data_IF_286435340053
#
_entry.id   IF_286435340053
#
_cell.length_a   1.000
_cell.length_b   1.000
_cell.length_c   1.000
_cell.angle_alpha   90.00
_cell.angle_beta   90.00
_cell.angle_gamma   90.00
#
_symmetry.space_group_name_H-M   'P 1'
#
loop_
_entity.id
_entity.type
_entity.pdbx_description
1 polymer ?
#
# COMPACT_ATOMS: atom_id res chain seq x y z
N UNK A 1 23.43 38.46 24.66
CA UNK A 1 24.61 37.16 24.71
C UNK A 1 24.53 36.84 26.30
N UNK A 2 24.58 35.86 26.92
CA UNK A 2 24.34 35.45 28.20
C UNK A 2 25.67 35.43 28.94
N UNK A 3 26.45 35.84 30.41
CA UNK A 3 27.67 35.82 30.56
C UNK A 3 27.89 34.60 31.58
N UNK A 4 27.02 33.88 31.31
CA UNK A 4 27.33 32.28 31.84
C UNK A 4 27.64 31.40 30.89
N UNK A 5 26.98 31.78 29.25
CA UNK A 5 27.83 30.50 28.32
C UNK A 5 28.71 31.32 27.79
N UNK A 6 29.15 32.69 27.54
CA UNK A 6 30.62 33.14 27.27
C UNK A 6 31.85 32.62 28.28
N UNK A 7 31.73 32.52 29.78
CA UNK A 7 31.93 32.04 30.96
C UNK A 7 32.46 30.58 30.43
N UNK A 8 31.73 29.58 30.08
CA UNK A 8 31.82 28.23 29.42
C UNK A 8 32.40 27.91 27.97
N UNK A 9 32.09 29.32 27.16
CA UNK A 9 33.18 29.14 25.88
C UNK A 9 34.64 29.57 26.15
N UNK A 10 34.93 30.61 27.17
CA UNK A 10 36.42 30.34 27.48
C UNK A 10 36.53 29.01 28.50
N UNK A 11 35.80 28.36 29.17
CA UNK A 11 36.66 27.16 30.09
C UNK A 11 36.61 26.10 28.60
N UNK A 12 36.37 26.14 27.69
CA UNK A 12 35.84 25.03 26.80
C UNK A 12 35.23 23.72 27.08
N UNK A 13 33.98 24.08 27.32
CA UNK A 13 32.68 23.46 28.21
C UNK A 13 31.32 24.07 27.59
N UNK A 14 31.73 23.87 26.06
CA UNK A 14 30.57 24.18 25.64
C UNK A 14 30.20 23.06 24.49
N UNK A 15 28.99 22.98 23.98
CA UNK A 15 28.47 22.34 22.92
C UNK A 15 29.11 22.86 21.26
N UNK A 16 29.15 21.90 20.56
CA UNK A 16 29.61 22.67 18.90
C UNK A 16 27.86 23.71 18.54
N UNK A 17 27.25 23.63 18.64
CA UNK A 17 26.17 24.74 18.33
C UNK A 17 26.34 25.99 19.31
N UNK A 18 26.40 25.64 20.73
CA UNK A 18 26.63 26.99 21.26
C UNK A 18 27.82 27.65 21.26
N UNK A 19 29.09 26.90 20.41
CA UNK A 19 30.08 27.90 20.47
C UNK A 19 30.05 28.69 18.46
N UNK A 20 29.14 28.15 18.03
CA UNK A 20 28.63 28.95 17.09
C UNK A 20 28.34 30.26 17.36
N UNK A 21 27.26 29.63 17.62
CA UNK A 21 26.53 31.27 18.18
C UNK A 21 27.26 32.17 19.18
N UNK A 22 28.55 31.59 19.94
CA UNK A 22 29.30 32.67 20.78
C UNK A 22 29.79 33.46 19.31
N UNK A 23 30.67 32.15 18.28
CA UNK A 23 31.47 33.38 17.62
C UNK A 23 30.49 33.54 16.42
N UNK A 24 29.47 33.79 16.11
CA UNK A 24 28.56 34.39 15.30
C UNK A 24 28.13 36.07 16.00
N UNK A 25 28.08 35.93 17.38
CA UNK A 25 27.98 37.08 18.37
C UNK A 25 29.43 37.80 18.26
N UNK A 26 30.62 37.04 18.20
CA UNK A 26 31.70 37.85 18.61
C UNK A 26 32.44 38.74 17.27
N UNK A 27 31.07 38.41 15.71
CA UNK A 27 31.18 39.05 14.55
C UNK A 27 30.69 40.50 14.90
N UNK A 28 29.65 40.40 15.67
CA UNK A 28 29.03 41.91 15.83
C UNK A 28 29.11 42.93 16.72
N UNK A 29 28.82 44.43 16.88
CA UNK A 29 29.46 45.33 17.38
C UNK A 29 30.28 44.93 18.88
N UNK A 30 28.67 44.50 19.20
CA UNK A 30 28.56 44.61 21.17
C UNK A 30 30.24 43.12 21.18
N UNK A 31 29.95 42.54 20.33
CA UNK A 31 31.07 40.89 20.26
C UNK A 31 32.35 41.20 20.56
N UNK A 32 32.68 42.00 19.21
CA UNK A 32 33.85 42.89 19.50
C UNK A 32 34.56 43.80 20.64
N UNK A 33 33.49 44.79 21.12
CA UNK A 33 33.24 45.23 21.88
C UNK A 33 34.13 45.30 23.50
N UNK A 34 33.07 44.05 23.75
CA UNK A 34 32.99 42.90 24.85
C UNK A 34 34.77 42.33 24.41
N UNK A 35 35.57 42.04 23.39
CA UNK A 35 36.37 41.36 23.32
C UNK A 35 37.71 42.28 23.63
N UNK A 36 37.65 43.71 22.79
CA UNK A 36 38.75 44.23 23.15
C UNK A 36 38.58 44.92 24.79
N UNK A 37 37.58 45.08 25.30
CA UNK A 37 37.40 45.33 26.31
C UNK A 37 37.97 44.04 27.91
N UNK A 38 37.55 42.87 27.18
CA UNK A 38 38.49 42.03 28.13
C UNK A 38 39.93 41.95 27.81
N UNK A 39 40.44 41.91 26.66
CA UNK A 39 41.65 42.08 25.94
C UNK A 39 42.17 43.31 27.29
N UNK A 40 41.88 44.71 26.98
CA UNK A 40 42.42 45.88 27.65
C UNK A 40 42.40 45.45 29.49
N UNK A 41 41.41 44.51 29.89
CA UNK A 41 41.55 44.47 31.43
C UNK A 41 42.71 43.13 31.90
N UNK A 42 42.83 42.10 30.70
CA UNK A 42 43.66 41.13 31.06
C UNK A 42 45.32 42.04 30.64
N UNK A 43 45.34 42.35 29.76
CA UNK A 43 46.69 42.40 29.14
C UNK A 43 47.12 44.22 29.63
N UNK A 44 45.98 44.92 30.28
CA UNK A 44 46.58 46.14 30.98
C UNK A 44 47.04 45.97 31.73
N UNK A 45 47.44 45.24 32.70
CA UNK A 45 47.92 45.06 33.97
C UNK A 45 49.04 44.14 33.65
N UNK A 46 49.72 43.77 32.47
CA UNK A 46 50.97 43.43 32.70
C UNK A 46 52.31 44.66 32.75
N UNK A 47 52.29 45.09 33.80
CA UNK A 47 54.07 45.89 34.08
C UNK A 47 55.06 45.16 32.96
N UNK A 48 54.94 45.45 32.11
CA UNK A 48 56.22 45.72 31.02
C UNK A 48 57.70 46.01 31.97
N UNK A 49 58.10 45.33 32.58
CA UNK A 49 59.40 45.94 32.86
C UNK A 49 60.57 46.01 31.69
N UNK A 50 60.83 46.41 31.49
CA UNK A 50 62.02 46.08 29.89
C UNK A 50 62.89 45.45 30.35
N UNK A 51 63.35 44.56 30.13
CA UNK A 51 64.88 43.81 30.34
C UNK A 51 65.90 44.51 30.67
N UNK A 52 67.03 44.41 31.16
CA UNK A 52 68.08 45.42 31.31
C UNK A 52 68.87 45.75 30.18
N UNK A 53 68.82 46.88 29.65
CA UNK A 53 69.94 46.69 28.15
C UNK A 53 70.78 45.66 28.37
N UNK A 54 70.72 44.93 27.55
CA UNK A 54 72.31 44.02 27.11
C UNK A 54 73.00 44.60 25.82
N UNK A 55 73.88 45.58 26.08
CA UNK A 55 74.77 45.86 24.65
C UNK A 55 74.67 44.99 23.34
N UNK A 56 73.69 45.23 22.94
CA UNK A 56 73.82 44.44 20.79
C UNK A 56 75.10 43.95 20.83
N UNK A 57 75.57 42.62 20.65
CA UNK A 57 76.48 41.73 20.00
C UNK A 57 77.11 42.70 18.95
N UNK A 58 78.31 42.60 18.59
CA UNK A 58 78.17 42.97 17.14
C UNK A 58 77.81 42.16 16.28
N UNK A 59 77.59 42.65 15.00
CA UNK A 59 76.53 41.75 13.77
C UNK A 59 77.72 41.35 13.08
N UNK A 60 78.83 42.05 13.28
CA UNK A 60 79.99 41.24 12.19
C UNK A 60 80.78 39.83 13.28
N UNK A 61 81.17 40.13 14.66
CA UNK A 61 81.37 39.16 15.31
C UNK A 61 79.85 37.83 15.27
N UNK A 62 79.45 38.29 15.31
CA UNK A 62 78.27 37.24 15.60
C UNK A 62 78.06 36.30 14.09
N UNK A 63 77.68 37.18 13.06
CA UNK A 63 78.39 36.86 11.32
C UNK A 63 79.78 36.03 11.68
N UNK A 64 80.69 35.93 11.49
CA UNK A 64 81.70 35.30 12.08
C UNK A 64 81.72 34.34 12.74
N UNK A 65 81.30 33.92 13.48
CA UNK A 65 80.72 32.51 14.34
C UNK A 65 79.63 31.98 13.94
N UNK A 66 78.74 32.58 13.20
CA UNK A 66 77.80 31.79 12.76
C UNK A 66 78.62 31.37 11.30
N UNK A 67 79.29 31.70 10.43
CA UNK A 67 80.39 31.12 9.52
C UNK A 67 81.07 30.32 9.90
N UNK A 68 81.93 30.18 10.85
CA UNK A 68 83.01 29.24 11.56
C UNK A 68 81.85 27.77 11.99
N UNK A 69 80.36 28.23 12.31
CA UNK A 69 79.82 26.90 12.87
C UNK A 69 79.18 26.38 11.14
N UNK A 70 79.02 26.95 10.79
CA UNK A 70 78.59 26.35 9.20
C UNK A 70 79.61 25.48 8.47
N UNK A 71 79.68 24.19 8.92
CA UNK A 71 80.15 22.92 8.30
C UNK A 71 79.77 22.57 7.08
N UNK A 72 80.54 22.82 6.12
CA UNK A 72 79.91 22.51 4.51
C UNK A 72 78.99 21.23 4.67
N UNK A 73 77.97 20.95 5.16
CA UNK A 73 77.62 19.87 5.02
C UNK A 73 77.40 19.68 3.13
N UNK A 74 77.99 18.49 2.68
CA UNK A 74 78.29 17.98 1.97
C UNK A 74 76.71 17.50 1.36
N UNK A 75 75.97 17.70 0.51
CA UNK A 75 74.78 17.59 -0.40
C UNK A 75 74.46 15.99 -0.29
N UNK A 76 74.29 15.50 1.03
CA UNK A 76 73.61 14.30 0.90
C UNK A 76 72.39 14.58 0.64
N UNK A 77 72.09 13.63 -0.73
CA UNK A 77 70.99 13.40 -1.97
C UNK A 77 70.18 12.58 -0.65
N UNK A 78 69.12 13.12 0.07
CA UNK A 78 68.26 12.69 0.75
C UNK A 78 67.39 12.16 -0.83
N UNK A 79 67.56 10.73 -1.52
CA UNK A 79 66.43 10.48 -2.09
C UNK A 79 65.46 10.01 -1.05
N UNK A 80 64.25 11.28 -0.91
CA UNK A 80 63.36 11.09 -0.26
C UNK A 80 62.56 10.12 -1.16
N UNK A 81 62.23 9.00 -1.06
CA UNK A 81 61.43 8.28 -1.73
C UNK A 81 60.16 8.93 -2.46
N UNK A 82 59.58 9.60 -2.87
CA UNK A 82 58.42 9.74 -3.48
C UNK A 82 57.94 8.34 -3.52
N UNK A 83 57.19 8.59 -2.23
CA UNK A 83 55.83 7.73 -2.32
C UNK A 83 54.83 7.73 -3.24
N UNK A 84 54.39 7.80 -3.82
CA UNK A 84 53.62 8.16 -5.01
C UNK A 84 52.14 7.91 -3.96
N UNK A 85 51.30 8.00 -3.63
CA UNK A 85 50.48 8.24 -2.94
C UNK A 85 49.43 7.17 -3.28
N UNK A 86 49.69 5.84 -4.55
CA UNK A 86 48.90 5.15 -5.01
C UNK A 86 47.71 4.50 -4.27
N UNK A 87 47.51 5.44 -3.07
CA UNK A 87 46.30 5.28 -2.27
C UNK A 87 44.82 5.96 -2.32
N UNK A 88 44.80 6.58 -3.66
CA UNK A 88 43.67 7.28 -3.96
C UNK A 88 42.87 6.96 -5.29
N UNK A 89 43.76 5.63 -5.89
CA UNK A 89 43.26 5.02 -6.77
C UNK A 89 42.04 3.56 -6.25
N UNK A 90 42.40 2.99 -5.01
CA UNK A 90 41.70 2.13 -4.66
C UNK A 90 40.19 2.27 -4.16
N UNK A 91 40.12 3.64 -3.66
CA UNK A 91 38.81 3.74 -3.12
C UNK A 91 38.12 3.58 -4.57
N UNK A 92 38.49 4.84 -5.33
CA UNK A 92 37.67 4.66 -7.18
C UNK A 92 37.56 3.53 -7.64
N UNK A 93 37.55 2.60 -7.46
CA UNK A 93 37.52 1.40 -8.07
C UNK A 93 35.97 0.51 -7.63
N UNK A 94 36.40 0.81 -6.31
CA UNK A 94 35.07 0.46 -5.11
C UNK A 94 34.41 1.31 -5.36
N UNK A 95 34.14 2.46 -5.69
CA UNK A 95 33.28 3.61 -5.59
C UNK A 95 32.75 2.99 -7.38
N UNK A 96 33.23 2.76 -8.20
CA UNK A 96 32.77 2.16 -9.21
C UNK A 96 32.18 1.02 -9.45
N UNK A 97 32.78 0.13 -8.76
CA UNK A 97 31.52 -1.09 -8.50
C UNK A 97 30.40 -0.96 -7.73
N UNK A 98 30.78 0.09 -6.83
CA UNK A 98 29.05 0.51 -6.04
C UNK A 98 28.16 0.90 -6.89
N UNK A 99 29.18 2.01 -7.52
CA UNK A 99 27.74 2.61 -8.61
C UNK A 99 27.44 1.70 -9.85
N UNK A 100 27.72 0.39 -10.17
CA UNK A 100 27.39 0.04 -10.97
C UNK A 100 26.62 -1.22 -10.59
N UNK A 101 26.88 -1.47 -9.13
CA UNK A 101 26.13 -2.64 -8.33
C UNK A 101 24.41 -1.54 -8.11
N UNK A 102 25.00 -0.71 -7.87
CA UNK A 102 23.37 0.62 -7.78
C UNK A 102 22.90 0.33 -8.74
N UNK A 103 23.15 0.60 -10.31
CA UNK A 103 22.63 0.88 -11.09
C UNK A 103 22.09 -0.62 -12.07
N UNK A 104 22.69 -1.71 -11.43
CA UNK A 104 22.17 -3.08 -11.86
C UNK A 104 21.18 -3.38 -10.43
N UNK A 105 20.94 -2.92 -9.35
CA UNK A 105 19.69 -3.31 -8.72
C UNK A 105 18.63 -2.24 -8.55
N UNK A 106 19.07 -1.25 -9.06
CA UNK A 106 17.89 -0.13 -9.60
C UNK A 106 17.41 -0.57 -11.01
N UNK A 107 17.86 -1.12 -12.07
CA UNK A 107 17.38 -1.83 -12.85
C UNK A 107 16.80 -3.00 -12.99
N UNK A 108 17.08 -4.20 -12.32
CA UNK A 108 16.68 -4.97 -11.73
C UNK A 108 14.82 -4.66 -10.91
N UNK A 109 15.42 -4.22 -9.59
CA UNK A 109 13.99 -3.42 -9.57
C UNK A 109 13.09 -2.91 -10.07
N UNK A 110 13.46 -1.65 -11.36
CA UNK A 110 12.50 -1.75 -12.14
C UNK A 110 12.07 -2.77 -13.15
N UNK A 111 12.78 -3.48 -13.42
CA UNK A 111 12.53 -4.93 -14.01
C UNK A 111 11.60 -5.54 -13.40
N UNK A 112 12.00 -5.90 -12.31
CA UNK A 112 10.92 -6.75 -11.38
C UNK A 112 9.53 -6.41 -11.06
N UNK A 113 9.55 -4.68 -11.21
CA UNK A 113 8.26 -4.23 -11.02
C UNK A 113 7.38 -4.19 -12.35
N UNK A 114 8.04 -3.91 -13.64
CA UNK A 114 7.29 -4.43 -14.80
C UNK A 114 6.95 -5.84 -15.14
N UNK A 115 7.84 -6.75 -14.68
CA UNK A 115 7.40 -8.22 -14.94
C UNK A 115 6.20 -8.87 -13.77
N UNK A 116 6.31 -7.76 -12.39
CA UNK A 116 4.91 -8.54 -11.96
C UNK A 116 4.48 -7.11 -11.18
N UNK A 117 3.52 -6.78 -12.28
CA UNK A 117 2.65 -5.56 -11.65
C UNK A 117 1.41 -5.96 -10.80
N UNK A 118 1.65 -5.11 -9.95
CA UNK A 118 1.01 -5.12 -8.63
C UNK A 118 -0.59 -5.74 -9.35
N UNK A 119 -1.36 -6.20 -8.76
CA UNK A 119 -3.13 -6.57 -8.91
C UNK A 119 -3.43 -5.27 -8.40
N UNK A 120 -4.67 -4.69 -9.85
CA UNK A 120 -5.82 -3.76 -9.43
C UNK A 120 -6.64 -4.25 -8.44
N UNK A 121 -7.10 -3.97 -7.32
CA UNK A 121 -8.32 -3.88 -6.98
C UNK A 121 -9.60 -3.15 -7.17
N UNK A 122 -10.39 -3.85 -7.08
CA UNK A 122 -12.10 -3.08 -7.43
C UNK A 122 -12.46 -3.29 -5.86
N UNK A 123 -12.99 -2.71 -5.21
CA UNK A 123 -14.02 -2.67 -4.02
C UNK A 123 -15.20 -1.44 -3.77
N UNK A 124 -16.11 -1.91 -3.65
CA UNK A 124 -17.44 -1.46 -3.57
C UNK A 124 -18.13 -1.31 -1.91
N UNK A 125 -17.93 -0.15 -1.19
CA UNK A 125 -18.88 0.19 -0.13
C UNK A 125 -20.05 -0.50 0.12
N UNK A 126 -20.55 -1.05 1.32
CA UNK A 126 -21.69 -1.14 1.51
C UNK A 126 -23.09 -0.70 1.04
N UNK A 127 -24.05 -1.06 0.16
CA UNK A 127 -25.01 -0.85 -0.37
C UNK A 127 -24.62 0.18 -1.73
N UNK A 128 -23.33 0.38 -2.08
CA UNK A 128 -23.01 0.84 -3.36
C UNK A 128 -22.38 -0.22 -4.34
N UNK A 129 -22.95 -0.21 -5.59
CA UNK A 129 -22.59 -1.20 -7.02
C UNK A 129 -21.78 -0.24 -7.49
N UNK A 130 -20.53 -0.86 -8.43
CA UNK A 130 -19.88 -0.72 -9.34
C UNK A 130 -19.78 -1.27 -10.69
N UNK A 131 -19.89 -0.46 -11.57
CA UNK A 131 -19.29 -1.30 -12.90
C UNK A 131 -18.25 -0.46 -13.80
N UNK A 132 -17.48 -1.84 -14.18
CA UNK A 132 -16.07 -1.26 -14.88
C UNK A 132 -15.87 -2.69 -15.87
N UNK A 133 -14.90 -2.10 -16.82
CA UNK A 133 -14.15 -2.74 -17.75
C UNK A 133 -12.84 -3.65 -17.51
N UNK A 134 -12.45 -4.95 -17.43
CA UNK A 134 -11.57 -5.30 -17.48
C UNK A 134 -10.73 -5.14 -18.71
N UNK A 135 -9.28 -5.56 -18.69
CA UNK A 135 -8.18 -5.36 -20.29
C UNK A 135 -8.78 -5.98 -20.99
N UNK A 136 -9.23 -7.17 -21.23
CA UNK A 136 -9.99 -8.22 -22.01
C UNK A 136 -11.48 -7.61 -22.39
N UNK A 137 -12.10 -6.61 -22.16
CA UNK A 137 -12.94 -5.83 -22.66
C UNK A 137 -14.49 -6.79 -21.73
N UNK A 138 -14.30 -7.17 -20.92
CA UNK A 138 -14.96 -8.26 -19.85
C UNK A 138 -15.45 -6.83 -19.00
N UNK A 139 -17.10 -6.88 -18.90
CA UNK A 139 -17.86 -6.29 -17.88
C UNK A 139 -18.49 -6.99 -16.72
N UNK A 140 -17.87 -6.22 -15.01
CA UNK A 140 -17.90 -7.04 -14.69
C UNK A 140 -19.01 -5.52 -13.52
N UNK A 141 -19.87 -5.97 -12.91
CA UNK A 141 -20.90 -5.33 -11.93
C UNK A 141 -20.82 -5.97 -10.64
N UNK A 142 -20.35 -5.59 -9.82
CA UNK A 142 -20.14 -5.66 -8.33
C UNK A 142 -21.04 -4.57 -7.24
N UNK A 143 -21.65 -5.92 -6.39
CA UNK A 143 -22.91 -5.64 -5.85
C UNK A 143 -22.12 -4.62 -4.19
N UNK A 144 -22.88 -4.03 -3.02
CA UNK A 144 -22.53 -3.51 -2.12
C UNK A 144 -21.21 -4.64 -1.25
N UNK A 145 -20.50 -4.17 -0.42
CA UNK A 145 -19.45 -4.63 0.25
C UNK A 145 -18.98 -6.12 -0.70
N UNK A 146 -18.11 -5.65 -1.78
CA UNK A 146 -17.45 -6.52 -2.45
C UNK A 146 -16.19 -5.99 -2.83
N UNK A 147 -15.30 -7.28 -3.01
CA UNK A 147 -14.14 -7.04 -3.84
C UNK A 147 -13.63 -7.81 -4.86
N UNK A 148 -12.79 -7.21 -5.87
CA UNK A 148 -12.28 -8.08 -7.14
C UNK A 148 -11.01 -7.63 -7.06
N UNK A 149 -10.29 -8.89 -7.34
CA UNK A 149 -8.71 -8.24 -7.82
C UNK A 149 -8.52 -9.25 -8.86
N UNK A 150 -7.56 -9.05 -9.82
CA UNK A 150 -7.10 -9.10 -10.67
C UNK A 150 -5.46 -8.43 -11.61
N UNK A 151 -4.90 -9.47 -12.21
CA UNK A 151 -3.56 -8.97 -12.78
C UNK A 151 -4.01 -7.42 -13.61
N UNK A 152 -3.06 -6.39 -13.95
CA UNK A 152 -3.32 -5.21 -14.74
C UNK A 152 -3.23 -5.40 -16.25
N UNK A 153 -2.62 -6.51 -16.54
CA UNK A 153 -2.48 -7.32 -17.67
C UNK A 153 -2.60 -8.36 -18.05
N UNK A 154 -3.29 -9.42 -19.03
CA UNK A 154 -2.79 -10.74 -19.05
C UNK A 154 -2.05 -11.07 -20.17
N UNK A 155 -1.28 -12.06 -21.05
CA UNK A 155 -0.21 -12.16 -20.99
C UNK A 155 -0.88 -12.87 -22.54
N UNK A 156 -0.71 -12.43 -24.08
CA UNK A 156 -1.86 -13.45 -25.19
C UNK A 156 -1.30 -15.37 -24.28
N UNK A 157 -2.20 -15.93 -24.86
CA UNK A 157 -2.38 -17.42 -24.35
C UNK A 157 -2.21 -18.30 -23.23
N UNK A 158 -2.66 -16.51 -21.90
CA UNK A 158 -2.68 -16.95 -20.58
C UNK A 158 -4.01 -17.42 -20.20
N UNK A 159 -3.97 -17.99 -19.17
CA UNK A 159 -5.43 -17.82 -18.36
C UNK A 159 -5.80 -16.57 -17.91
N UNK A 160 -7.16 -15.55 -17.66
CA UNK A 160 -7.24 -14.61 -17.66
C UNK A 160 -7.85 -14.99 -15.93
N UNK A 161 -7.13 -14.45 -14.76
CA UNK A 161 -7.53 -14.88 -13.43
C UNK A 161 -7.98 -13.61 -13.00
N UNK A 162 -9.30 -14.14 -11.70
CA UNK A 162 -9.58 -13.00 -11.19
C UNK A 162 -9.77 -13.41 -9.97
N UNK A 163 -9.86 -12.75 -8.89
CA UNK A 163 -10.46 -13.16 -7.41
C UNK A 163 -11.39 -12.61 -7.08
N UNK A 164 -12.68 -13.21 -6.66
CA UNK A 164 -14.00 -12.43 -6.38
C UNK A 164 -14.42 -12.72 -4.55
N UNK A 165 -14.64 -11.44 -3.57
CA UNK A 165 -15.05 -12.09 -2.46
C UNK A 165 -16.25 -11.27 -2.67
N UNK A 166 -17.29 -11.59 -2.13
CA UNK A 166 -18.53 -10.28 -2.44
C UNK A 166 -19.78 -11.36 -3.28
N UNK A 167 -20.64 -10.32 -4.08
CA UNK A 167 -21.18 -10.05 -5.04
C UNK A 167 -20.95 -9.59 -6.31
N UNK A 168 -20.71 -10.28 -7.27
CA UNK A 168 -20.18 -9.78 -9.05
C UNK A 168 -20.93 -10.41 -9.79
N UNK A 169 -21.58 -9.72 -10.96
CA UNK A 169 -22.21 -10.07 -12.04
C UNK A 169 -20.95 -9.96 -13.31
N UNK A 170 -20.35 -11.31 -13.85
CA UNK A 170 -19.68 -10.75 -15.08
C UNK A 170 -20.67 -11.61 -16.14
N UNK A 171 -19.82 -10.22 -17.02
CA UNK A 171 -20.40 -10.72 -18.83
C UNK A 171 -19.32 -10.43 -19.59
N UNK A 172 -18.66 -12.28 -19.34
CA UNK A 172 -17.02 -11.97 -19.98
C UNK A 172 -16.94 -12.23 -21.89
N UNK A 173 -16.23 -11.53 -22.33
CA UNK A 173 -16.14 -11.56 -23.88
C UNK A 173 -15.56 -13.12 -23.91
N UNK A 174 -16.02 -13.64 -24.34
CA UNK A 174 -15.30 -14.21 -25.39
C UNK A 174 -14.16 -14.22 -26.12
N UNK A 175 -13.01 -14.78 -26.19
CA UNK A 175 -11.23 -14.37 -27.29
C UNK A 175 -11.15 -15.08 -28.03
N UNK A 176 -10.20 -14.85 -29.09
CA UNK A 176 -10.51 -15.73 -30.51
C UNK A 176 -9.85 -16.73 -30.19
N UNK A 177 -9.14 -16.74 -29.51
CA UNK A 177 -8.23 -17.83 -28.91
C UNK A 177 -8.49 -19.01 -27.75
N UNK A 178 -9.92 -18.78 -27.58
CA UNK A 178 -10.33 -19.18 -26.23
C UNK A 178 -9.89 -19.55 -24.84
N UNK A 179 -8.91 -18.54 -24.64
CA UNK A 179 -8.63 -18.42 -23.51
C UNK A 179 -9.57 -18.15 -22.49
N UNK A 180 -9.06 -19.34 -21.67
CA UNK A 180 -9.71 -19.25 -20.33
C UNK A 180 -9.93 -18.21 -19.38
N UNK A 181 -11.48 -18.06 -18.62
CA UNK A 181 -11.61 -16.75 -17.74
C UNK A 181 -11.75 -17.38 -16.24
N UNK A 182 -10.72 -17.94 -15.35
CA UNK A 182 -11.15 -17.98 -13.83
C UNK A 182 -11.49 -16.98 -12.96
N UNK A 183 -12.75 -17.67 -12.27
CA UNK A 183 -12.75 -16.85 -10.98
C UNK A 183 -12.85 -17.78 -9.57
N UNK A 184 -11.80 -17.23 -8.93
CA UNK A 184 -11.63 -17.53 -7.45
C UNK A 184 -12.07 -17.01 -6.53
N UNK A 185 -12.93 -18.18 -5.75
CA UNK A 185 -13.19 -17.84 -4.88
C UNK A 185 -12.84 -18.24 -3.23
N UNK A 186 -13.21 -17.51 -2.11
CA UNK A 186 -12.44 -17.24 -1.02
C UNK A 186 -12.17 -18.99 -0.34
N UNK A 187 -13.09 -19.75 -0.74
CA UNK A 187 -13.32 -21.52 0.00
C UNK A 187 -12.49 -22.53 -1.37
N UNK A 188 -11.80 -22.07 -2.07
CA UNK A 188 -10.92 -22.81 -3.21
C UNK A 188 -12.63 -23.39 -4.37
N UNK A 189 -13.20 -22.87 -4.36
CA UNK A 189 -13.73 -23.11 -5.77
C UNK A 189 -14.04 -22.40 -6.83
N UNK A 190 -13.70 -22.32 -8.12
CA UNK A 190 -13.26 -21.99 -8.93
C UNK A 190 -14.12 -22.10 -10.28
N UNK A 191 -14.66 -21.01 -11.03
CA UNK A 191 -15.31 -20.75 -11.99
C UNK A 191 -14.21 -20.78 -13.56
N UNK A 192 -15.17 -21.37 -14.26
CA UNK A 192 -13.87 -21.57 -15.31
C UNK A 192 -15.05 -21.45 -16.76
N UNK A 193 -14.72 -19.93 -17.32
CA UNK A 193 -15.51 -19.89 -18.62
C UNK A 193 -15.07 -19.58 -19.86
N UNK A 194 -15.35 -19.30 -21.22
CA UNK A 194 -14.63 -18.64 -21.95
C UNK A 194 -15.24 -17.67 -22.89
N UNK A 195 -16.60 -17.43 -22.60
CA UNK A 195 -17.64 -16.15 -22.83
C UNK A 195 -19.02 -16.13 -22.64
N UNK A 196 -19.33 -15.71 -21.12
CA UNK A 196 -20.47 -16.07 -20.72
C UNK A 196 -21.42 -14.96 -19.89
N UNK A 197 -22.08 -15.07 -19.13
CA UNK A 197 -23.09 -13.96 -18.63
C UNK A 197 -23.68 -14.58 -17.56
N UNK A 198 -23.11 -14.71 -16.33
CA UNK A 198 -23.43 -15.17 -15.09
C UNK A 198 -23.72 -14.27 -13.62
N UNK A 199 -24.19 -14.92 -12.60
CA UNK A 199 -23.86 -13.78 -11.21
C UNK A 199 -23.07 -15.16 -10.05
N UNK A 200 -22.60 -14.49 -9.13
CA UNK A 200 -21.71 -14.94 -8.18
C UNK A 200 -21.93 -14.33 -6.96
N UNK A 201 -22.24 -15.07 -5.82
CA UNK A 201 -22.07 -14.76 -4.52
C UNK A 201 -21.03 -15.61 -4.24
N UNK A 202 -20.35 -14.57 -3.46
CA UNK A 202 -19.23 -15.32 -2.59
C UNK A 202 -18.64 -15.04 -1.03
N UNK A 203 -19.44 -15.26 -0.03
CA UNK A 203 -19.28 -14.57 0.86
C UNK A 203 -18.98 -15.77 1.94
N UNK A 204 -17.80 -15.38 3.03
CA UNK A 204 -17.53 -16.86 4.15
C UNK A 204 -17.17 -17.90 3.51
N UNK A 205 -18.19 -19.03 3.88
CA UNK A 205 -18.42 -20.02 3.45
C UNK A 205 -18.83 -20.26 2.13
N UNK A 206 -20.19 -19.55 2.15
CA UNK A 206 -21.66 -19.92 0.88
C UNK A 206 -20.36 -19.23 -0.76
N UNK A 207 -21.06 -19.80 -1.73
CA UNK A 207 -20.77 -19.70 -2.78
C UNK A 207 -22.01 -20.21 -3.28
N UNK A 208 -22.83 -18.78 -4.29
CA UNK A 208 -23.94 -18.85 -5.08
C UNK A 208 -23.56 -19.09 -6.31
N UNK A 209 -23.65 -20.09 -7.63
CA UNK A 209 -23.22 -19.50 -9.07
C UNK A 209 -24.59 -19.32 -9.99
N UNK A 210 -24.96 -18.43 -10.56
CA UNK A 210 -26.43 -18.52 -11.27
C UNK A 210 -25.50 -18.12 -12.31
N UNK A 211 -25.98 -19.20 -13.30
CA UNK A 211 -25.36 -19.10 -15.02
C UNK A 211 -26.46 -18.38 -16.01
N UNK A 212 -26.44 -17.21 -16.60
CA UNK A 212 -27.91 -16.61 -17.58
C UNK A 212 -27.43 -16.89 -19.07
N UNK A 213 -26.11 -17.10 -19.32
CA UNK A 213 -25.94 -17.19 -20.98
C UNK A 213 -24.17 -17.92 -20.86
N UNK A 214 -23.80 -18.79 -21.59
CA UNK A 214 -22.81 -19.30 -22.39
C UNK A 214 -22.53 -21.13 -21.46
N UNK A 215 -21.67 -21.38 -21.09
CA UNK A 215 -21.18 -22.51 -20.34
C UNK A 215 -20.35 -22.27 -19.11
N UNK A 216 -20.49 -23.04 -17.80
CA UNK A 216 -19.72 -22.72 -16.48
C UNK A 216 -18.51 -24.11 -16.60
N UNK A 217 -17.68 -24.09 -16.14
CA UNK A 217 -16.74 -25.15 -15.73
C UNK A 217 -16.62 -24.68 -14.43
N UNK A 218 -17.45 -25.76 -13.45
CA UNK A 218 -17.12 -25.54 -11.54
C UNK A 218 -16.11 -26.48 -11.10
N UNK A 219 -15.30 -25.94 -10.64
CA UNK A 219 -13.77 -26.93 -10.07
C UNK A 219 -14.56 -26.42 -8.54
N UNK A 220 -14.67 -28.21 -7.96
CA UNK A 220 -15.09 -27.51 -6.40
C UNK A 220 -14.15 -28.64 -5.47
N UNK A 221 -12.79 -28.01 -5.74
CA UNK A 221 -11.84 -28.23 -4.50
C UNK A 221 -11.44 -29.41 -5.19
N UNK A 222 -10.47 -30.39 -3.77
CA UNK A 222 -9.71 -31.38 -3.86
C UNK A 222 -10.86 -32.35 -3.39
N UNK A 223 -12.13 -32.68 -3.55
CA UNK A 223 -13.34 -33.55 -3.07
C UNK A 223 -14.00 -33.78 -4.28
N UNK A 224 -14.01 -32.92 -4.96
CA UNK A 224 -14.81 -33.08 -6.52
C UNK A 224 -13.79 -33.81 -7.76
N UNK A 225 -13.93 -35.23 -8.00
CA UNK A 225 -13.61 -35.86 -9.03
C UNK A 225 -13.96 -35.35 -10.24
N UNK A 226 -15.09 -34.88 -9.96
CA UNK A 226 -15.81 -34.53 -11.57
C UNK A 226 -16.08 -32.95 -11.52
N UNK A 227 -15.32 -31.88 -12.74
CA UNK A 227 -16.02 -30.85 -12.87
C UNK A 227 -17.49 -30.56 -13.47
N UNK A 228 -17.86 -30.02 -12.73
CA UNK A 228 -19.71 -29.95 -12.45
C UNK A 228 -20.01 -28.97 -13.80
N UNK A 229 -20.43 -29.26 -14.75
CA UNK A 229 -20.75 -28.21 -15.69
C UNK A 229 -22.32 -27.57 -15.80
N UNK A 230 -22.76 -26.43 -16.13
CA UNK A 230 -23.89 -25.58 -15.71
C UNK A 230 -24.26 -25.44 -17.41
N UNK A 231 -25.65 -24.87 -17.65
CA UNK A 231 -25.92 -24.72 -18.45
C UNK A 231 -27.13 -23.10 -18.05
N UNK A 232 -27.68 -22.98 -18.99
CA UNK A 232 -28.03 -21.79 -18.65
C UNK A 232 -29.75 -22.00 -17.93
N UNK A 233 -30.11 -20.90 -16.80
CA UNK A 233 -31.05 -21.23 -15.89
C UNK A 233 -30.93 -22.15 -14.29
N UNK A 234 -29.52 -23.06 -14.57
CA UNK A 234 -28.56 -23.69 -13.71
C UNK A 234 -28.27 -22.07 -12.70
N UNK A 235 -28.56 -22.76 -11.10
CA UNK A 235 -27.90 -22.21 -9.70
C UNK A 235 -27.57 -23.38 -9.09
N UNK A 236 -26.32 -23.49 -8.58
CA UNK A 236 -25.14 -23.80 -8.17
C UNK A 236 -25.07 -23.05 -6.65
N UNK A 237 -25.16 -23.89 -5.71
CA UNK A 237 -25.07 -23.64 -4.02
C UNK A 237 -23.93 -24.47 -3.15
N UNK A 238 -23.22 -24.01 -2.70
CA UNK A 238 -22.33 -24.19 -2.01
C UNK A 238 -22.31 -23.71 -0.51
N UNK A 239 -22.60 -24.89 0.82
CA UNK A 239 -22.21 -24.24 1.90
C UNK A 239 -20.35 -24.86 2.13
N UNK A 240 -19.48 -24.37 2.16
CA UNK A 240 -18.34 -25.75 2.47
C UNK A 240 -18.15 -25.95 3.98
N UNK A 241 -18.62 -25.31 4.97
CA UNK A 241 -18.50 -25.29 6.24
C UNK A 241 -19.59 -26.36 6.77
N UNK A 242 -21.07 -26.27 5.99
CA UNK A 242 -21.88 -27.41 6.31
C UNK A 242 -22.28 -28.56 5.50
N UNK A 243 -21.05 -28.77 4.37
CA UNK A 243 -20.66 -29.56 3.40
C UNK A 243 -22.12 -29.43 2.62
N UNK A 244 -22.60 -28.59 2.41
CA UNK A 244 -23.84 -28.33 1.73
C UNK A 244 -23.71 -28.53 0.23
N UNK A 245 -24.14 -29.21 -0.92
CA UNK A 245 -24.06 -28.61 -2.11
C UNK A 245 -25.51 -29.08 -3.10
N UNK A 246 -25.80 -28.26 -3.48
CA UNK A 246 -26.96 -28.68 -4.50
C UNK A 246 -26.76 -27.69 -5.78
N UNK A 247 -27.54 -28.32 -7.18
CA UNK A 247 -27.94 -27.68 -7.86
C UNK A 247 -29.78 -28.01 -8.59
N UNK A 248 -29.92 -26.39 -8.40
CA UNK A 248 -31.56 -26.21 -9.06
C UNK A 248 -31.77 -25.34 -10.29
N UNK A 249 -32.54 -25.58 -11.10
CA UNK A 249 -33.02 -24.75 -12.19
C UNK A 249 -33.82 -23.01 -11.56
N UNK A 250 -33.48 -22.08 -12.19
CA UNK A 250 -33.88 -20.86 -11.25
C UNK A 250 -34.51 -20.29 -12.37
N UNK A 251 -35.00 -18.83 -12.80
CA UNK A 251 -34.86 -17.70 -13.39
C UNK A 251 -33.72 -17.41 -12.80
N UNK A 252 -32.60 -17.24 -14.31
CA UNK A 252 -31.21 -16.58 -14.10
C UNK A 252 -31.27 -14.85 -14.33
N UNK A 253 -32.50 -14.60 -14.61
CA UNK A 253 -32.77 -13.23 -15.17
C UNK A 253 -33.26 -12.51 -13.62
N UNK A 254 -34.22 -13.33 -13.08
CA UNK A 254 -34.95 -12.98 -12.07
C UNK A 254 -33.40 -12.74 -10.59
N UNK A 255 -32.33 -13.96 -10.32
CA UNK A 255 -31.44 -13.98 -9.89
C UNK A 255 -30.39 -12.49 -9.94
N UNK A 256 -30.17 -12.21 -11.19
CA UNK A 256 -29.49 -11.18 -11.66
C UNK A 256 -30.39 -9.97 -12.05
N UNK A 257 -30.84 -9.36 -10.93
CA UNK A 257 -31.76 -8.50 -11.59
C UNK A 257 -31.35 -7.44 -10.81
N UNK A 258 -30.47 -6.96 -9.72
CA UNK A 258 -30.22 -6.44 -9.29
C UNK A 258 -28.99 -5.62 -10.02
N UNK A 259 -28.52 -5.74 -10.55
CA UNK A 259 -27.58 -5.14 -11.49
C UNK A 259 -28.41 -3.98 -12.75
N UNK A 260 -29.64 -4.06 -12.93
CA UNK A 260 -30.47 -3.23 -13.59
C UNK A 260 -31.48 -2.38 -12.70
N UNK A 261 -31.11 -2.21 -11.29
CA UNK A 261 -31.71 -1.84 -10.00
C UNK A 261 -32.85 -2.12 -9.53
N UNK A 262 -33.08 -3.31 -9.83
CA UNK A 262 -34.14 -4.33 -9.25
C UNK A 262 -34.34 -5.49 -8.13
N UNK A 263 -34.63 -5.79 -7.33
CA UNK A 263 -34.89 -7.43 -6.52
C UNK A 263 -35.71 -7.85 -7.12
N UNK A 264 -35.72 -9.46 -7.63
CA UNK A 264 -36.48 -9.91 -7.55
C UNK A 264 -36.51 -10.97 -7.18
N UNK A 265 -37.67 -11.84 -6.32
CA UNK A 265 -37.36 -12.84 -5.16
C UNK A 265 -39.03 -13.57 -5.87
N UNK A 266 -38.38 -15.11 -5.93
CA UNK A 266 -38.95 -16.06 -7.01
C UNK A 266 -38.87 -17.20 -5.62
N UNK A 267 -39.48 -17.82 -4.62
CA UNK A 267 -39.90 -18.19 -3.69
C UNK A 267 -38.74 -18.00 -2.65
N UNK A 268 -37.90 -16.76 -2.45
CA UNK A 268 -36.59 -17.12 -1.92
C UNK A 268 -37.66 -16.54 -0.20
N UNK A 269 -36.86 -16.98 0.48
CA UNK A 269 -37.16 -17.35 2.24
C UNK A 269 -37.22 -16.09 2.35
N UNK A 270 -37.80 -15.44 3.89
CA UNK A 270 -37.38 -14.41 4.38
C UNK A 270 -35.84 -14.14 4.78
N UNK A 271 -35.59 -15.67 5.28
CA UNK A 271 -33.93 -15.73 5.87
C UNK A 271 -32.99 -15.41 4.57
N UNK A 272 -33.36 -15.69 4.31
CA UNK A 272 -32.21 -15.00 2.58
C UNK A 272 -32.57 -13.62 2.61
N UNK A 273 -33.44 -13.21 2.37
CA UNK A 273 -33.34 -11.36 2.49
C UNK A 273 -32.87 -10.58 3.32
N UNK A 274 -32.90 -11.70 4.76
CA UNK A 274 -32.62 -10.92 5.52
C UNK A 274 -31.00 -11.16 5.37
N UNK A 275 -30.33 -12.17 5.43
CA UNK A 275 -29.05 -12.28 5.21
C UNK A 275 -28.35 -11.32 3.49
N UNK A 276 -29.20 -11.39 2.81
CA UNK A 276 -28.59 -10.33 1.23
C UNK A 276 -28.61 -8.99 1.85
N UNK A 277 -29.93 -8.41 2.60
CA UNK A 277 -29.56 -7.21 3.58
C UNK A 277 -28.44 -6.70 4.27
N UNK A 278 -28.37 -7.85 5.18
CA UNK A 278 -26.80 -7.79 6.12
C UNK A 278 -25.61 -8.10 5.37
N UNK A 279 -25.47 -8.92 4.25
CA UNK A 279 -24.34 -9.07 3.16
C UNK A 279 -24.18 -7.76 2.56
N UNK A 280 -25.06 -7.17 2.12
CA UNK A 280 -25.29 -6.38 1.22
C UNK A 280 -24.92 -4.52 1.79
N UNK A 281 -25.75 -4.79 2.59
CA UNK A 281 -25.65 -3.43 3.55
C UNK A 281 -24.99 -3.29 4.44
N UNK A 282 -24.62 -4.27 5.08
CA UNK A 282 -23.99 -4.22 6.51
C UNK A 282 -24.99 -3.75 8.03
N UNK A 283 -26.23 -4.35 7.74
CA UNK A 283 -27.12 -4.39 8.42
C UNK A 283 -27.43 -5.56 9.30
N UNK A 284 -27.70 -5.46 10.56
CA UNK A 284 -28.13 -6.97 11.22
C UNK A 284 -29.33 -6.94 11.55
N UNK A 285 -29.89 -8.00 10.45
CA UNK A 285 -31.22 -8.26 10.33
C UNK A 285 -31.95 -9.00 11.53
N UNK A 286 -33.04 -9.20 12.26
CA UNK A 286 -33.87 -10.19 12.80
C UNK A 286 -34.96 -10.09 12.92
N UNK A 287 -35.38 -11.40 12.20
CA UNK A 287 -36.88 -12.04 12.02
C UNK A 287 -37.08 -12.38 13.56
N UNK A 288 -38.40 -11.54 14.00
CA UNK A 288 -39.05 -11.68 14.88
C UNK A 288 -39.53 -13.41 15.66
N UNK A 289 -40.04 -13.64 14.53
CA UNK A 289 -41.16 -14.70 14.61
C UNK A 289 -40.11 -16.10 13.84
N UNK A 290 -40.01 -17.22 14.42
CA UNK A 290 -39.48 -18.06 14.06
C UNK A 290 -39.81 -18.70 12.53
N UNK A 291 -41.26 -18.64 12.84
CA UNK A 291 -41.57 -19.42 11.16
C UNK A 291 -42.22 -18.12 10.15
N UNK A 292 -41.81 -16.56 10.29
CA UNK A 292 -41.51 -15.92 9.13
C UNK A 292 -40.16 -16.41 8.96
N UNK A 293 -39.41 -16.62 9.20
CA UNK A 293 -38.27 -17.26 8.54
C UNK A 293 -37.97 -17.65 7.48
N UNK A 294 -39.38 -18.70 7.58
CA UNK A 294 -38.97 -20.14 5.91
C UNK A 294 -40.27 -19.58 5.66
N UNK A 295 -41.44 -18.66 5.43
CA UNK A 295 -42.35 -17.91 4.59
C UNK A 295 -41.50 -17.35 3.77
N UNK A 296 -41.70 -17.81 2.42
CA UNK A 296 -41.47 -17.10 0.68
C UNK A 296 -41.91 -16.22 0.55
N UNK A 297 -41.06 -15.28 -0.09
CA UNK A 297 -41.47 -14.00 -1.13
C UNK A 297 -41.14 -14.66 -2.34
N UNK A 298 -42.33 -13.92 -3.10
CA UNK A 298 -42.51 -13.87 -4.74
C UNK A 298 -42.60 -12.68 -5.11
N UNK A 299 -41.86 -11.58 -5.72
CA UNK A 299 -42.38 -10.08 -6.51
C UNK A 299 -40.97 -9.89 -6.91
N UNK A 300 -41.47 -8.11 -7.16
CA UNK A 300 -40.26 -7.71 -7.88
C UNK A 300 -40.42 -5.77 -7.30
N UNK A 301 -39.19 -5.98 -6.59
CA UNK A 301 -39.28 -4.61 -5.85
C UNK A 301 -38.01 -3.68 -6.18
N UNK A 302 -37.64 -2.33 -6.33
CA UNK A 302 -36.97 -1.26 -6.90
C UNK A 302 -35.48 -1.35 -5.77
N UNK A 303 -34.29 -1.43 -6.58
CA UNK A 303 -33.36 -2.01 -5.75
C UNK A 303 -32.35 -0.25 -5.60
N UNK A 304 -32.92 0.78 -5.47
CA UNK A 304 -32.45 2.23 -5.12
C UNK A 304 -31.36 2.21 -3.99
N UNK A 305 -32.36 1.95 -3.35
CA UNK A 305 -31.62 2.38 -1.55
C UNK A 305 -32.39 1.30 -0.84
N UNK A 306 -31.42 1.19 0.53
CA UNK A 306 -32.13 -0.09 1.66
C UNK A 306 -33.79 0.18 2.18
N UNK A 307 -33.79 1.69 1.95
CA UNK A 307 -35.21 1.97 2.32
C UNK A 307 -35.92 1.80 1.75
N UNK A 308 -36.04 1.97 0.22
CA UNK A 308 -36.72 1.87 -0.65
C UNK A 308 -36.77 0.28 -0.78
N UNK A 309 -35.71 -0.88 -0.63
CA UNK A 309 -36.37 -2.52 -0.57
C UNK A 309 -37.02 -2.58 1.27
N UNK A 310 -36.70 -1.79 1.81
CA UNK A 310 -37.62 -1.83 3.54
C UNK A 310 -39.00 -1.82 3.25
N UNK A 311 -38.75 -0.09 2.33
CA UNK A 311 -41.03 0.34 2.13
C UNK A 311 -41.21 -0.89 1.19
N UNK A 312 -40.78 -1.19 0.14
CA UNK A 312 -41.04 -2.39 -1.44
C UNK A 312 -41.40 -3.64 -0.02
N UNK A 313 -40.59 -3.95 0.63
CA UNK A 313 -40.88 -5.49 1.70
C UNK A 313 -42.11 -5.32 2.48
N UNK A 314 -42.02 -4.22 3.16
CA UNK A 314 -43.58 -3.57 3.67
C UNK A 314 -44.58 -3.91 3.19
N UNK A 315 -44.45 -2.92 2.11
CA UNK A 315 -45.72 -2.81 1.02
C UNK A 315 -46.89 -4.52 0.41
N UNK A 316 -45.02 -4.77 0.38
CA UNK A 316 -46.00 -6.27 -0.65
C UNK A 316 -46.32 -7.34 -0.11
N UNK A 317 -45.29 -7.37 1.23
CA UNK A 317 -45.73 -8.32 1.46
C UNK A 317 -46.32 -8.33 3.26
N UNK A 318 -46.66 -7.52 2.86
CA UNK A 318 -47.63 -7.36 4.65
C UNK A 318 -46.52 -7.70 6.23
N UNK A 319 -45.36 -7.11 6.21
CA UNK A 319 -44.31 -7.37 7.17
C UNK A 319 -44.08 -5.93 7.60
N UNK A 320 -44.18 -6.33 8.80
CA UNK A 320 -43.93 -4.87 10.25
C UNK A 320 -42.47 -4.73 10.05
N UNK A 321 -41.66 -3.99 9.62
CA UNK A 321 -40.23 -3.16 9.79
C UNK A 321 -40.55 -2.05 10.34
N UNK A 322 -39.44 -2.28 11.74
CA UNK A 322 -38.79 -1.39 12.44
C UNK A 322 -37.22 -1.31 11.93
N UNK A 323 -36.72 -0.18 11.95
CA UNK A 323 -35.31 0.62 11.75
C UNK A 323 -34.70 0.91 13.17
N UNK A 324 -33.40 0.38 13.65
CA UNK A 324 -32.55 1.40 14.54
C UNK A 324 -31.41 1.56 14.66
N UNK A 325 -30.62 2.28 14.08
CA UNK A 325 -29.62 2.34 13.43
C UNK A 325 -28.95 1.44 12.57
N UNK A 326 -28.44 0.90 12.88
CA UNK A 326 -27.68 -0.45 12.12
C UNK A 326 -28.74 -1.83 12.56
N UNK A 327 -30.09 -2.01 12.66
CA UNK A 327 -30.61 -2.79 13.19
C UNK A 327 -31.82 -2.92 12.47
N UNK A 328 -32.29 -3.69 12.01
CA UNK A 328 -33.49 -3.88 11.18
C UNK A 328 -34.45 -5.18 12.10
N UNK A 329 -35.69 -5.05 12.49
CA UNK A 329 -36.23 -5.83 12.94
C UNK A 329 -37.65 -6.08 12.09
N UNK A 330 -38.01 -7.71 11.76
CA UNK A 330 -38.79 -7.78 10.88
C UNK A 330 -39.84 -8.76 11.83
N UNK A 331 -41.63 -8.56 11.76
CA UNK A 331 -42.30 -8.81 12.29
C UNK A 331 -43.55 -9.17 11.73
#
# INVERSE_FOLDING_TARGET
MTEPLLQRYFANQITSSEAQQVLDWFATDEGQAYLTHRLDTQFGKADWHAPPTVPAPDADQLLTALRQRMIPLEPVAIETPIRQLTWWHQPMRWAAVLVGALLIATAAFYGYQELYPKDLIHQTAFGKMATFTLPDGSIITLNGNSRLRYAPRWADNQTREVWLDGEGFFRVTHQRNHERFVVHLPNKLNIEVLGTQFNVIARKNRAKVVLNNGKIRLDVGEQAKDKLVMRPGDLFYADVKAKVYYRKRVDAAAQSAWQTGKLTFDGTTLQEVAQMLEDTYGVTVVIADHDLRQQTLSGTIPNQSMQTILNGLSTLFDLHITQHANRIIIQ
#
